data_IF_304360679834
#
_entry.id   IF_304360679834
#
_cell.length_a   1.000
_cell.length_b   1.000
_cell.length_c   1.000
_cell.angle_alpha   90.00
_cell.angle_beta   90.00
_cell.angle_gamma   90.00
#
_symmetry.space_group_name_H-M   'P 1'
#
loop_
_entity.id
_entity.type
_entity.pdbx_description
1 polymer ?
#
# COMPACT_ATOMS: atom_id res chain seq x y z
N UNK A 1 11.69 -3.30 1.09
CA UNK A 1 12.78 -2.74 1.32
C UNK A 1 13.97 -3.51 1.49
N UNK A 2 13.49 -5.01 2.36
CA UNK A 2 14.27 -5.66 3.09
C UNK A 2 15.06 -6.47 2.23
N UNK A 3 14.75 -7.38 1.18
CA UNK A 3 15.16 -8.01 0.14
C UNK A 3 15.61 -7.27 -0.79
N UNK A 4 15.78 -5.99 -1.25
CA UNK A 4 16.34 -5.43 -2.44
C UNK A 4 17.68 -5.57 -2.99
N UNK A 5 18.56 -5.21 -1.88
CA UNK A 5 19.85 -5.03 -1.84
C UNK A 5 20.68 -6.55 -2.19
N UNK A 6 20.00 -7.56 -1.28
CA UNK A 6 20.32 -9.18 -2.21
C UNK A 6 20.09 -9.60 -3.22
N UNK A 7 18.68 -9.09 -3.96
CA UNK A 7 18.36 -9.15 -5.10
C UNK A 7 19.45 -8.40 -5.75
N UNK A 8 19.54 -7.22 -5.61
CA UNK A 8 20.09 -6.28 -6.51
C UNK A 8 22.07 -7.09 -6.90
N UNK A 9 22.47 -7.40 -5.82
CA UNK A 9 24.02 -8.40 -5.94
C UNK A 9 23.82 -9.46 -6.77
N UNK A 10 22.73 -10.23 -6.70
CA UNK A 10 22.61 -10.87 -7.86
C UNK A 10 22.31 -11.03 -8.84
N UNK A 11 22.19 -9.41 -9.35
CA UNK A 11 21.27 -9.12 -10.31
C UNK A 11 22.48 -8.14 -11.06
N UNK A 12 23.32 -8.00 -11.79
CA UNK A 12 25.24 -7.06 -11.75
C UNK A 12 24.47 -6.00 -12.59
N UNK A 13 23.71 -6.44 -13.52
CA UNK A 13 23.33 -5.60 -14.66
C UNK A 13 21.80 -4.64 -14.37
N UNK A 14 21.16 -4.91 -13.60
CA UNK A 14 19.79 -4.18 -13.47
C UNK A 14 20.12 -3.25 -12.35
N UNK A 15 19.30 -2.32 -12.57
CA UNK A 15 18.72 -0.96 -11.89
C UNK A 15 17.78 -0.69 -10.84
N UNK A 16 17.72 0.06 -9.96
CA UNK A 16 16.22 -0.10 -8.82
C UNK A 16 15.61 0.94 -9.40
N UNK A 17 14.39 1.21 -9.72
CA UNK A 17 13.31 2.18 -9.88
C UNK A 17 13.04 2.34 -8.53
N UNK A 18 12.69 3.83 -7.44
CA UNK A 18 12.44 3.87 -6.81
C UNK A 18 11.97 5.17 -6.31
N UNK A 19 10.79 5.39 -5.60
CA UNK A 19 10.68 6.70 -4.75
C UNK A 19 11.34 7.63 -4.73
N UNK A 20 11.47 9.26 -4.68
CA UNK A 20 12.37 9.88 -4.68
C UNK A 20 12.42 9.94 -3.06
N UNK A 21 11.60 9.85 -2.06
CA UNK A 21 11.63 9.57 0.32
C UNK A 21 12.63 8.02 -0.05
N UNK A 22 11.74 7.39 -1.12
CA UNK A 22 12.29 5.89 -0.84
C UNK A 22 14.15 5.66 -1.08
N UNK A 23 14.82 6.23 -1.95
CA UNK A 23 15.99 5.93 -2.65
C UNK A 23 17.09 6.30 -1.51
N UNK A 24 17.13 7.44 -0.49
CA UNK A 24 17.92 7.44 0.35
C UNK A 24 18.28 5.96 1.32
N UNK A 25 16.92 5.25 1.57
CA UNK A 25 16.79 3.98 2.38
C UNK A 25 17.31 3.07 1.48
N UNK A 26 17.53 3.05 0.12
CA UNK A 26 17.81 2.03 -0.70
C UNK A 26 19.51 2.36 -0.49
N UNK A 27 19.88 3.19 -0.85
CA UNK A 27 21.51 3.63 -0.87
C UNK A 27 22.20 3.53 0.52
N UNK A 28 21.15 3.96 1.54
CA UNK A 28 21.87 3.76 3.24
C UNK A 28 20.87 3.20 3.61
N UNK A 29 20.47 1.85 3.90
CA UNK A 29 19.70 1.52 4.93
C UNK A 29 19.79 1.62 6.49
N UNK A 30 20.45 2.52 6.91
CA UNK A 30 20.55 2.52 8.44
C UNK A 30 20.14 3.28 9.23
N UNK A 31 19.71 4.03 8.90
CA UNK A 31 18.20 4.76 9.45
C UNK A 31 16.77 3.59 9.51
N UNK A 32 16.72 2.65 8.28
CA UNK A 32 15.50 2.29 8.19
C UNK A 32 15.47 0.94 9.24
N UNK A 33 17.17 0.72 9.05
CA UNK A 33 17.39 -1.06 9.94
C UNK A 33 17.00 0.10 11.71
N UNK A 34 17.84 1.17 11.96
CA UNK A 34 17.52 1.16 13.20
C UNK A 34 16.51 1.59 13.40
N UNK A 35 15.34 2.13 12.76
CA UNK A 35 13.83 2.76 13.27
C UNK A 35 13.25 1.13 13.41
N UNK A 36 13.35 -0.15 12.41
CA UNK A 36 12.51 -0.88 12.38
C UNK A 36 12.68 -2.05 13.64
N UNK A 37 14.35 -1.85 14.53
CA UNK A 37 14.81 -2.69 15.18
C UNK A 37 14.29 -1.81 16.47
N UNK A 38 13.74 -0.71 16.70
CA UNK A 38 13.52 -0.33 17.40
C UNK A 38 12.13 -0.62 17.60
N UNK A 39 11.34 -0.81 16.74
CA UNK A 39 9.90 -1.26 16.57
C UNK A 39 10.09 -2.84 17.32
N UNK A 40 10.52 -3.50 16.26
CA UNK A 40 10.69 -5.02 16.52
C UNK A 40 11.32 -5.59 17.25
N UNK A 41 12.38 -5.08 17.68
CA UNK A 41 13.55 -5.61 18.78
C UNK A 41 14.58 -6.42 17.36
N UNK A 42 15.70 -6.45 18.02
CA UNK A 42 16.93 -6.83 17.42
C UNK A 42 16.65 -8.03 16.47
N UNK A 43 16.36 -9.33 17.85
CA UNK A 43 15.85 -10.82 17.24
C UNK A 43 14.80 -10.69 15.98
N UNK A 44 13.74 -10.09 16.18
CA UNK A 44 12.84 -10.22 15.18
C UNK A 44 13.65 -9.78 13.97
N UNK A 45 13.78 -8.90 14.16
CA UNK A 45 14.82 -7.73 12.86
C UNK A 45 16.09 -9.13 12.45
N UNK A 46 16.37 -9.40 12.96
CA UNK A 46 17.57 -10.63 12.22
C UNK A 46 16.94 -11.66 11.99
N UNK A 47 15.62 -12.28 12.33
CA UNK A 47 14.66 -13.61 12.11
C UNK A 47 14.29 -13.31 11.06
N UNK A 48 13.77 -12.03 10.92
CA UNK A 48 12.62 -12.03 9.78
C UNK A 48 12.92 -11.64 8.30
N UNK A 49 14.36 -10.74 8.61
CA UNK A 49 14.57 -9.80 7.34
C UNK A 49 16.01 -10.20 7.22
N UNK A 50 16.56 -10.60 8.27
CA UNK A 50 18.19 -10.97 7.97
C UNK A 50 19.14 -9.62 7.28
N UNK A 51 19.98 -9.87 6.96
CA UNK A 51 21.14 -8.60 6.71
C UNK A 51 20.35 -7.81 5.50
N UNK A 52 20.11 -6.61 5.32
CA UNK A 52 19.41 -5.30 4.71
C UNK A 52 20.51 -4.94 4.11
N UNK A 53 20.80 -5.09 2.83
CA UNK A 53 22.33 -4.45 2.06
C UNK A 53 21.68 -3.58 1.58
N UNK A 54 22.65 -2.42 1.31
CA UNK A 54 22.81 -1.46 0.60
C UNK A 54 22.49 -1.62 -0.99
N UNK A 55 22.14 -0.45 -1.74
CA UNK A 55 22.08 -0.77 -3.29
C UNK A 55 23.07 0.42 -3.45
N UNK A 56 24.15 -0.17 -4.61
CA UNK A 56 25.41 1.18 -4.61
C UNK A 56 24.29 2.44 -5.95
N UNK A 57 24.50 3.45 -5.71
CA UNK A 57 23.92 4.84 -5.77
C UNK A 57 23.48 5.16 -7.33
N UNK A 58 24.90 4.57 -8.00
CA UNK A 58 24.80 4.65 -9.21
C UNK A 58 23.69 3.63 -10.25
N UNK A 59 23.31 2.28 -9.81
CA UNK A 59 22.30 1.51 -10.05
C UNK A 59 20.91 2.32 -9.29
N UNK A 60 20.72 2.98 -8.81
CA UNK A 60 19.61 3.67 -8.46
C UNK A 60 19.07 4.67 -9.15
N UNK A 61 17.76 4.52 -9.89
CA UNK A 61 17.27 6.11 -10.46
C UNK A 61 15.51 6.28 -9.94
N UNK A 62 15.85 7.63 -9.27
CA UNK A 62 15.02 7.93 -8.87
C UNK A 62 13.51 8.55 -9.53
N UNK A 63 12.60 8.18 -9.84
CA UNK A 63 11.06 8.28 -10.32
C UNK A 63 10.41 9.15 -9.64
N UNK A 64 10.62 10.54 -10.34
CA UNK A 64 9.22 11.51 -9.54
C UNK A 64 8.15 11.22 -10.35
N UNK A 65 7.25 11.96 -9.94
CA UNK A 65 5.61 12.00 -10.65
C UNK A 65 5.57 12.19 -12.08
N UNK A 66 5.10 11.46 -12.49
CA UNK A 66 4.96 11.40 -14.37
C UNK A 66 6.57 10.70 -14.73
N UNK A 67 7.32 10.51 -14.38
CA UNK A 67 8.43 9.73 -14.66
C UNK A 67 7.72 8.25 -15.74
N UNK A 68 8.59 8.23 -16.68
CA UNK A 68 8.43 7.12 -17.86
C UNK A 68 9.44 6.71 -18.09
N UNK A 69 9.39 4.95 -17.91
CA UNK A 69 10.54 4.41 -17.90
C UNK A 69 10.41 3.38 -19.66
N UNK A 70 10.70 3.29 -20.52
CA UNK A 70 11.15 2.45 -21.51
C UNK A 70 11.02 1.69 -21.51
N UNK A 71 10.31 0.23 -21.08
CA UNK A 71 10.78 -1.37 -21.15
C UNK A 71 10.56 -1.77 -22.09
N UNK A 72 11.80 -2.09 -23.13
CA UNK A 72 11.79 -2.22 -24.36
C UNK A 72 10.27 -2.25 -25.64
N UNK A 73 9.80 -1.23 -25.27
CA UNK A 73 9.02 -0.69 -25.92
C UNK A 73 7.46 -0.70 -25.20
N UNK A 74 7.48 -1.49 -24.18
CA UNK A 74 6.78 -1.03 -23.06
C UNK A 74 6.73 0.11 -22.08
N UNK A 75 5.84 1.08 -22.16
CA UNK A 75 6.10 2.46 -21.25
C UNK A 75 5.68 1.90 -20.14
N UNK A 76 6.21 2.19 -18.81
CA UNK A 76 5.96 2.56 -17.36
C UNK A 76 5.75 3.66 -16.77
N UNK A 77 5.01 4.50 -16.38
CA UNK A 77 4.48 5.57 -15.95
C UNK A 77 4.64 5.39 -14.62
N UNK A 78 5.43 6.08 -13.80
CA UNK A 78 5.27 6.46 -12.24
C UNK A 78 4.78 7.62 -11.91
N UNK A 79 3.41 7.09 -11.13
CA UNK A 79 3.20 8.16 -10.08
C UNK A 79 2.66 8.20 -8.89
N UNK A 80 3.26 9.33 -8.49
CA UNK A 80 3.71 10.03 -6.96
C UNK A 80 2.09 9.73 -6.13
N UNK A 81 2.08 8.90 -4.99
CA UNK A 81 1.04 8.52 -5.06
C UNK A 81 0.51 8.09 -3.28
N UNK A 82 0.52 9.22 -3.09
CA UNK A 82 0.80 9.37 -0.81
C UNK A 82 -0.67 9.42 -0.14
N UNK A 83 -0.33 9.13 0.63
CA UNK A 83 -1.79 8.76 1.45
C UNK A 83 -1.39 7.34 2.48
N UNK A 84 -1.17 6.26 1.68
CA UNK A 84 -0.97 4.89 3.03
C UNK A 84 0.32 5.24 3.54
N UNK A 85 1.20 5.85 2.49
CA UNK A 85 2.47 6.22 2.97
C UNK A 85 3.07 7.47 1.73
N UNK A 86 3.81 8.49 2.44
CA UNK A 86 4.62 9.23 1.45
C UNK A 86 6.02 9.19 0.67
N UNK A 87 5.84 7.83 0.51
CA UNK A 87 6.71 7.18 -0.24
C UNK A 87 6.51 6.37 -1.31
N UNK A 88 5.13 6.19 -0.89
CA UNK A 88 4.15 5.35 -2.42
C UNK A 88 4.34 5.67 -3.77
N UNK A 89 4.50 4.76 -4.31
CA UNK A 89 4.34 5.56 -6.27
C UNK A 89 3.30 4.02 -6.63
N UNK A 90 2.44 4.53 -7.63
CA UNK A 90 1.76 3.68 -8.81
C UNK A 90 2.80 3.63 -9.93
N UNK A 91 2.40 1.90 -10.74
CA UNK A 91 3.27 2.14 -11.96
C UNK A 91 2.47 1.69 -12.63
N UNK A 92 2.09 2.39 -13.64
CA UNK A 92 0.86 2.63 -15.00
C UNK A 92 1.44 1.78 -15.67
N UNK A 93 1.16 0.68 -16.53
CA UNK A 93 1.10 0.00 -17.46
C UNK A 93 0.54 0.59 -18.85
N UNK A 94 0.58 1.38 -19.28
CA UNK A 94 0.00 1.85 -20.79
C UNK A 94 0.30 1.03 -21.64
N UNK A 95 0.36 -0.17 -22.27
CA UNK A 95 0.62 -1.17 -23.14
C UNK A 95 -0.99 -2.30 -22.35
N UNK A 96 -0.81 -2.74 -21.23
CA UNK A 96 -2.40 -3.18 -20.83
C UNK A 96 -3.33 -2.27 -20.04
N UNK A 97 -3.03 -1.17 -19.98
CA UNK A 97 -3.49 -0.24 -19.59
C UNK A 97 -4.32 -0.61 -18.29
N UNK A 98 -3.31 -1.00 -17.33
CA UNK A 98 -3.51 -0.88 -16.03
C UNK A 98 -2.65 -0.51 -14.94
N UNK A 99 -2.71 -0.57 -13.40
CA UNK A 99 -1.79 -0.24 -12.83
C UNK A 99 -1.23 -1.13 -11.59
N UNK A 100 0.28 -0.94 -11.15
CA UNK A 100 0.60 -1.76 -10.34
C UNK A 100 0.56 -0.54 -8.66
N UNK A 101 -0.82 -1.00 -7.63
CA UNK A 101 -1.05 0.12 -7.06
C UNK A 101 -0.46 0.85 -6.09
N UNK A 102 0.69 -0.96 -5.52
CA UNK A 102 0.70 -0.42 -3.98
C UNK A 102 0.17 -0.75 -2.96
N UNK A 103 -0.10 -0.14 -2.10
CA UNK A 103 -0.65 -0.44 -1.28
C UNK A 103 -1.69 1.18 -1.44
N UNK A 104 -1.77 2.24 -2.42
CA UNK A 104 -2.93 2.68 -2.36
C UNK A 104 -3.65 2.56 -3.23
N UNK A 105 -3.99 1.60 -3.22
CA UNK A 105 -5.57 1.11 -3.83
C UNK A 105 -5.90 0.12 -2.87
N UNK A 106 -5.76 -0.43 -1.73
CA UNK A 106 -6.18 -1.14 -0.28
C UNK A 106 -5.65 -2.10 -0.37
N UNK A 107 -6.19 -3.20 -0.64
CA UNK A 107 -6.41 -4.52 -0.20
C UNK A 107 -7.47 -5.42 -0.64
N UNK A 108 -7.12 -6.81 -1.04
CA UNK A 108 -8.75 -7.41 -1.26
C UNK A 108 -8.19 -9.06 -0.77
N UNK A 109 -8.98 -9.42 0.44
CA UNK A 109 -8.98 -10.54 0.31
C UNK A 109 -9.73 -11.63 -0.13
N UNK A 110 -9.53 -12.45 -1.04
CA UNK A 110 -10.46 -12.78 -2.11
C UNK A 110 -11.65 -13.98 -1.20
N UNK A 111 -11.05 -14.70 -0.45
CA UNK A 111 -12.15 -15.41 0.80
C UNK A 111 -13.37 -14.79 0.94
N UNK A 112 -13.11 -13.40 0.59
CA UNK A 112 -14.46 -12.65 0.97
C UNK A 112 -15.13 -12.23 0.64
N UNK A 113 -15.13 -12.50 -1.31
CA UNK A 113 -15.48 -12.35 -2.31
C UNK A 113 -16.67 -13.49 -2.22
N UNK A 114 -17.74 -12.34 -3.27
CA UNK A 114 -19.04 -13.17 -2.89
C UNK A 114 -20.06 -12.58 -3.69
N UNK A 115 -20.39 -13.93 -5.07
CA UNK A 115 -21.59 -13.12 -5.94
C UNK A 115 -21.11 -12.20 -7.13
N UNK A 116 -19.36 -12.14 -7.40
CA UNK A 116 -19.12 -10.92 -8.65
C UNK A 116 -18.74 -9.73 -7.57
N UNK A 117 -19.07 -9.95 -6.39
CA UNK A 117 -18.59 -8.61 -5.39
C UNK A 117 -17.47 -8.88 -4.46
N UNK A 118 -16.71 -8.10 -4.86
CA UNK A 118 -15.39 -7.79 -4.25
C UNK A 118 -15.01 -7.38 -2.97
N UNK A 119 -14.31 -8.16 -1.87
CA UNK A 119 -14.25 -6.84 -0.46
C UNK A 119 -12.96 -6.63 -0.62
N UNK A 120 -13.08 -4.87 -0.39
CA UNK A 120 -11.57 -3.79 -0.85
C UNK A 120 -11.58 -3.29 0.43
N UNK A 121 -10.44 -3.38 1.15
CA UNK A 121 -10.32 -2.53 2.17
C UNK A 121 -9.05 -1.67 2.08
N UNK A 122 -9.16 -0.23 2.68
CA UNK A 122 -8.01 0.79 2.60
C UNK A 122 -6.85 0.09 3.70
N UNK A 123 -5.44 0.49 3.58
CA UNK A 123 -4.51 0.30 3.81
C UNK A 123 -4.05 1.60 4.82
N UNK A 124 -4.77 1.36 6.01
CA UNK A 124 -4.53 2.96 6.64
C UNK A 124 -3.48 2.48 7.92
N UNK A 125 -2.70 1.42 8.08
CA UNK A 125 -1.72 1.37 9.37
C UNK A 125 -0.07 1.83 9.43
N UNK A 126 -0.08 2.53 8.45
CA UNK A 126 1.53 3.49 8.77
C UNK A 126 0.99 4.67 9.71
N UNK A 127 1.99 5.52 10.32
CA UNK A 127 1.72 6.24 11.20
C UNK A 127 1.70 7.94 10.18
N UNK A 128 2.46 7.27 8.93
CA UNK A 128 2.17 8.67 7.90
C UNK A 128 0.99 8.31 7.05
N UNK A 129 -0.13 7.92 7.31
CA UNK A 129 -1.46 7.88 6.85
C UNK A 129 -2.16 9.15 6.51
N UNK A 130 -2.67 9.41 5.71
CA UNK A 130 -3.47 10.61 5.11
C UNK A 130 -4.54 10.28 4.59
N UNK A 131 -5.75 10.43 5.47
CA UNK A 131 -6.95 10.00 4.22
C UNK A 131 -7.24 10.94 3.18
N UNK A 132 -6.90 12.27 3.43
CA UNK A 132 -7.24 12.98 2.28
C UNK A 132 -6.55 12.90 0.91
N UNK A 133 -5.04 12.91 1.14
CA UNK A 133 -4.37 12.52 0.19
C UNK A 133 -4.33 11.68 -0.32
N UNK A 134 -5.04 10.52 0.22
CA UNK A 134 -5.41 8.85 0.02
C UNK A 134 -6.96 8.87 -0.86
N UNK A 135 -7.39 9.86 -0.55
CA UNK A 135 -8.74 10.00 -1.27
C UNK A 135 -8.13 10.53 -2.78
N UNK A 136 -7.37 11.52 -2.63
CA UNK A 136 -6.92 12.17 -3.91
C UNK A 136 -6.32 11.09 -5.04
N UNK A 137 -5.47 10.00 -4.06
CA UNK A 137 -4.58 8.92 -5.19
C UNK A 137 -5.45 8.25 -5.80
N UNK A 138 -6.72 7.79 -4.94
CA UNK A 138 -8.24 6.81 -5.07
C UNK A 138 -8.86 7.61 -6.48
N UNK A 139 -9.17 8.62 -6.40
CA UNK A 139 -9.87 9.45 -7.04
C UNK A 139 -8.68 9.81 -8.45
N UNK A 140 -7.67 9.58 -8.60
CA UNK A 140 -6.82 10.00 -9.65
C UNK A 140 -6.51 8.32 -10.72
N UNK A 141 -6.89 7.37 -9.60
CA UNK A 141 -6.93 6.13 -10.08
C UNK A 141 -8.27 6.07 -11.04
N UNK A 142 -9.44 6.05 -10.12
CA UNK A 142 -10.97 6.02 -10.63
C UNK A 142 -10.25 6.84 -12.28
N UNK A 143 -10.20 7.77 -12.22
CA UNK A 143 -10.32 9.13 -13.22
C UNK A 143 -9.26 8.25 -14.20
N UNK A 144 -8.25 7.72 -14.28
CA UNK A 144 -8.07 6.85 -15.19
C UNK A 144 -8.37 5.75 -15.95
N UNK A 145 -9.48 5.17 -15.59
CA UNK A 145 -10.77 4.32 -15.31
C UNK A 145 -9.37 2.61 -15.68
N UNK A 146 -8.01 2.04 -15.20
CA UNK A 146 -7.61 1.19 -15.66
C UNK A 146 -8.60 -0.28 -16.29
N UNK A 147 -8.07 -1.06 -16.82
CA UNK A 147 -8.28 -2.45 -17.34
C UNK A 147 -8.42 -3.61 -15.98
N UNK A 148 -7.79 -3.31 -15.26
CA UNK A 148 -7.12 -3.82 -13.89
C UNK A 148 -6.26 -2.96 -13.13
N UNK A 149 -6.00 -3.35 -11.92
CA UNK A 149 -5.14 -2.93 -10.19
C UNK A 149 -4.58 -4.31 -10.47
N UNK A 150 -3.51 -3.77 -9.74
CA UNK A 150 -2.74 -5.37 -9.15
C UNK A 150 -2.25 -4.44 -7.87
N UNK A 151 -2.91 -5.05 -6.94
CA UNK A 151 -2.60 -4.81 -5.35
C UNK A 151 -1.31 -5.49 -4.91
N UNK A 152 -0.80 -4.91 -3.83
CA UNK A 152 0.60 -5.24 -3.11
C UNK A 152 -0.06 -6.91 -2.99
N UNK A 153 -1.21 -6.39 -2.06
CA UNK A 153 -1.80 -7.80 -1.18
C UNK A 153 -3.06 -8.39 -1.80
N UNK A 154 -3.03 -9.38 -2.23
CA UNK A 154 -3.84 -10.66 -2.47
C UNK A 154 -4.53 -10.22 -4.22
N UNK A 155 -3.28 -9.91 -5.17
CA UNK A 155 -3.63 -10.23 -6.28
C UNK A 155 -4.20 -8.96 -7.32
N UNK A 156 -4.87 -9.57 -8.48
CA UNK A 156 -5.13 -8.47 -9.48
C UNK A 156 -6.85 -8.30 -9.24
N UNK A 157 -7.53 -7.30 -9.49
CA UNK A 157 -8.83 -6.98 -9.42
C UNK A 157 -8.71 -6.68 -10.98
N UNK A 158 -10.42 -7.29 -11.57
CA UNK A 158 -10.58 -6.47 -12.86
C UNK A 158 -10.98 -4.86 -12.13
N UNK A 159 -10.85 -3.79 -13.07
CA UNK A 159 -11.45 -2.43 -12.13
C UNK A 159 -12.39 -2.02 -12.52
N UNK A 160 -13.78 -1.87 -11.28
CA UNK A 160 -14.78 -1.54 -11.60
C UNK A 160 -15.15 0.14 -10.86
N UNK A 161 -15.54 0.94 -11.54
CA UNK A 161 -15.95 2.73 -10.53
C UNK A 161 -16.24 1.94 -9.06
N UNK A 162 -17.24 1.30 -8.91
CA UNK A 162 -17.66 0.68 -7.28
C UNK A 162 -16.39 0.58 -6.66
N UNK A 163 -15.42 -0.03 -6.46
CA UNK A 163 -14.09 -0.27 -5.87
C UNK A 163 -13.34 0.97 -5.69
N UNK A 164 -13.09 2.09 -6.12
CA UNK A 164 -13.15 3.03 -5.92
C UNK A 164 -14.12 3.93 -4.74
N UNK A 165 -15.63 3.96 -5.30
CA UNK A 165 -16.29 4.47 -4.21
C UNK A 165 -16.37 3.60 -2.92
N UNK A 166 -15.99 2.83 -2.79
CA UNK A 166 -16.09 1.57 -1.79
C UNK A 166 -14.59 2.01 -1.21
N UNK A 167 -13.58 2.01 -1.82
CA UNK A 167 -12.51 2.73 -0.78
C UNK A 167 -12.85 4.26 -0.19
N UNK A 168 -13.47 4.73 -0.98
CA UNK A 168 -13.17 6.47 -0.62
C UNK A 168 -14.22 6.46 0.65
N UNK A 169 -15.45 5.78 0.67
CA UNK A 169 -16.36 5.77 1.91
C UNK A 169 -15.45 5.27 2.84
N UNK A 170 -14.41 3.59 2.64
CA UNK A 170 -14.31 3.00 3.79
C UNK A 170 -12.81 4.14 4.51
N UNK A 171 -12.45 4.82 3.19
CA UNK A 171 -11.41 6.08 3.68
C UNK A 171 -12.03 6.84 4.68
N UNK A 172 -12.78 7.73 4.67
CA UNK A 172 -13.91 8.39 5.14
C UNK A 172 -14.57 7.54 6.70
N UNK A 173 -14.57 6.51 6.77
CA UNK A 173 -14.93 5.71 7.87
C UNK A 173 -13.94 5.93 8.94
N UNK A 174 -12.63 4.86 8.55
CA UNK A 174 -11.58 4.80 9.11
C UNK A 174 -10.99 6.15 9.73
N UNK A 175 -11.01 7.25 9.06
CA UNK A 175 -10.67 8.51 9.21
C UNK A 175 -11.68 9.15 10.76
N UNK A 176 -12.83 9.13 10.55
CA UNK A 176 -13.47 9.18 11.59
C UNK A 176 -13.81 8.46 12.46
N UNK A 177 -13.06 6.99 12.67
CA UNK A 177 -12.87 6.15 13.74
C UNK A 177 -11.78 6.58 14.62
N UNK A 178 -10.71 7.04 13.92
CA UNK A 178 -9.19 7.88 14.18
C UNK A 178 -9.72 9.13 14.98
N UNK A 179 -10.26 9.84 14.31
CA UNK A 179 -10.87 11.14 15.14
C UNK A 179 -11.64 11.19 16.56
N UNK A 180 -12.83 10.28 16.47
CA UNK A 180 -13.46 9.95 17.66
C UNK A 180 -12.75 9.33 18.70
N UNK A 181 -11.69 8.34 18.20
CA UNK A 181 -10.62 7.75 19.41
C UNK A 181 -9.48 8.60 19.76
N UNK A 182 -9.00 9.87 18.99
CA UNK A 182 -8.21 11.00 19.38
C UNK A 182 -8.33 11.68 20.38
N UNK A 183 -10.06 12.03 20.53
CA UNK A 183 -10.78 12.62 22.01
C UNK A 183 -10.51 11.59 23.79
N UNK A 184 -10.18 10.53 23.26
CA UNK A 184 -10.14 9.87 24.12
C UNK A 184 -8.88 9.59 25.24
N UNK A 185 -8.92 9.00 26.29
CA UNK A 185 -7.63 8.71 26.94
C UNK A 185 -6.48 7.96 26.26
N UNK A 186 -5.35 8.01 26.63
CA UNK A 186 -4.64 7.06 25.72
C UNK A 186 -4.78 5.43 25.93
N UNK A 187 -5.25 5.39 27.54
CA UNK A 187 -4.85 3.74 27.64
C UNK A 187 -6.32 3.52 27.27
N UNK A 188 -7.92 4.07 26.72
CA UNK A 188 -8.66 3.19 25.89
C UNK A 188 -8.87 3.83 24.58
N UNK A 189 -8.04 4.05 23.55
CA UNK A 189 -7.94 4.57 22.12
C UNK A 189 -7.93 3.30 21.51
N UNK A 190 -6.52 2.47 22.15
CA UNK A 190 -6.96 1.00 21.36
C UNK A 190 -7.71 -0.09 21.35
N UNK A 191 -8.43 0.08 22.20
CA UNK A 191 -9.30 -0.68 22.32
C UNK A 191 -10.77 -0.04 21.52
N UNK A 192 -10.95 1.24 21.55
CA UNK A 192 -11.95 1.79 21.06
C UNK A 192 -11.69 1.76 19.41
N UNK A 193 -10.61 1.33 18.85
CA UNK A 193 -10.42 1.82 17.40
C UNK A 193 -10.62 0.28 17.29
N UNK A 194 -10.07 -0.60 17.85
CA UNK A 194 -11.13 -2.17 17.50
C UNK A 194 -11.92 -2.17 17.80
N UNK A 195 -12.86 -1.98 18.77
CA UNK A 195 -13.89 -2.24 18.02
C UNK A 195 -14.94 -1.41 16.86
N UNK A 196 -14.78 -0.70 17.00
CA UNK A 196 -14.92 0.36 16.08
C UNK A 196 -14.72 -0.16 14.27
N UNK A 197 -13.49 -0.11 14.43
CA UNK A 197 -13.12 -1.14 12.94
C UNK A 197 -13.31 -2.52 13.00
N UNK A 198 -14.06 -3.50 14.19
CA UNK A 198 -14.29 -4.63 14.07
C UNK A 198 -15.89 -4.22 13.28
N UNK A 199 -16.78 -3.44 14.05
CA UNK A 199 -18.18 -2.96 13.73
C UNK A 199 -18.28 -2.74 12.17
N UNK A 200 -17.34 -2.06 11.72
CA UNK A 200 -17.45 -1.39 10.44
C UNK A 200 -16.96 -2.66 9.58
N UNK A 201 -15.70 -3.16 9.86
CA UNK A 201 -15.33 -4.34 8.59
C UNK A 201 -16.57 -5.27 8.51
N UNK A 202 -17.27 -5.67 10.09
CA UNK A 202 -18.66 -6.81 9.98
C UNK A 202 -19.78 -6.55 9.32
N UNK A 203 -20.04 -4.60 9.69
CA UNK A 203 -21.07 -4.59 8.70
C UNK A 203 -20.90 -4.65 7.20
N UNK A 204 -19.72 -4.00 6.72
CA UNK A 204 -19.67 -4.01 5.22
C UNK A 204 -19.42 -5.47 4.76
N UNK A 205 -19.14 -6.55 5.94
CA UNK A 205 -18.60 -7.94 4.65
C UNK A 205 -20.60 -8.13 5.05
N UNK A 206 -20.99 -8.29 5.69
CA UNK A 206 -22.97 -8.20 5.71
C UNK A 206 -23.21 -8.35 4.39
N UNK A 207 -23.21 -6.51 4.63
CA UNK A 207 -23.42 -5.81 3.25
C UNK A 207 -23.15 -6.37 2.11
N UNK A 208 -22.01 -7.30 1.65
CA UNK A 208 -21.58 -7.50 1.02
C UNK A 208 -21.99 -9.46 0.47
N UNK A 209 -22.59 -9.48 1.74
CA UNK A 209 -22.93 -11.63 2.08
C UNK A 209 -21.78 -11.97 1.83
N UNK A 210 -21.00 -11.62 2.62
CA UNK A 210 -19.47 -12.33 2.74
C UNK A 210 -19.72 -14.23 3.14
N UNK A 211 -19.08 -14.83 3.15
CA UNK A 211 -19.38 -16.34 3.74
C UNK A 211 -18.83 -15.99 5.13
N UNK A 212 -18.65 -14.91 5.81
CA UNK A 212 -18.50 -14.80 6.96
C UNK A 212 -18.96 -15.63 8.29
N UNK A 213 -18.57 -16.25 9.69
CA UNK A 213 -19.00 -16.44 10.70
C UNK A 213 -18.51 -15.73 11.16
N UNK A 214 -19.21 -15.57 12.82
CA UNK A 214 -18.73 -14.39 13.79
C UNK A 214 -17.64 -14.77 14.53
N UNK A 215 -16.72 -15.75 14.16
CA UNK A 215 -15.33 -16.23 14.32
C UNK A 215 -14.26 -16.19 13.44
N UNK A 216 -14.56 -15.71 12.58
CA UNK A 216 -14.06 -15.42 11.03
C UNK A 216 -13.95 -13.92 10.99
#
# INVERSE_FOLDING_TARGET
AGGVGALMSQLPNTKLVVHPRGSRHMIDPSKLIAGATAVYGPDEMSKTYGEILPVPEDRVIVAEDGYQLDFDGRILEFWDTPGHARHHFCIIDHLTHSIFTGDSFGLSYREFDHNDQVFILPTTSPVQFDPDEMKTTIQRIANFQPKAVYLTHFSRLDYRESLAEDLLSMVDAHAEIGQKAAKLKKTLKREQIKRDLWELLWKEAQKRSCPLNENQ
#
